data_IF_117493608459
#
_entry.id   IF_117493608459
#
_cell.length_a   1.000
_cell.length_b   1.000
_cell.length_c   1.000
_cell.angle_alpha   90.00
_cell.angle_beta   90.00
_cell.angle_gamma   90.00
#
_symmetry.space_group_name_H-M   'P 1'
#
loop_
_entity.id
_entity.type
_entity.pdbx_description
1 polymer ?
#
# COMPACT_ATOMS: atom_id res chain seq x y z
N UNK A 1 16.57 -35.69 -56.81
CA UNK A 1 17.61 -35.25 -57.74
C UNK A 1 17.34 -34.12 -57.25
N UNK A 2 18.86 -33.38 -56.63
CA UNK A 2 19.17 -31.91 -56.81
C UNK A 2 19.66 -31.81 -58.31
N UNK A 3 19.84 -30.74 -59.18
CA UNK A 3 20.25 -29.15 -58.47
C UNK A 3 19.75 -28.15 -59.21
N UNK A 4 19.35 -26.73 -58.98
CA UNK A 4 20.77 -26.25 -59.19
C UNK A 4 20.22 -24.80 -59.55
N UNK A 5 21.21 -23.43 -59.35
CA UNK A 5 20.88 -22.01 -59.11
C UNK A 5 20.57 -21.23 -60.49
N UNK A 6 20.93 -19.90 -60.23
CA UNK A 6 21.16 -18.57 -60.69
C UNK A 6 20.52 -17.48 -60.88
N UNK A 7 19.70 -16.36 -60.70
CA UNK A 7 20.57 -15.38 -60.69
C UNK A 7 20.56 -14.39 -61.69
N UNK A 8 19.63 -13.34 -61.91
CA UNK A 8 20.16 -11.89 -62.34
C UNK A 8 19.17 -11.08 -61.89
N UNK A 9 19.43 -9.91 -61.08
CA UNK A 9 19.35 -8.52 -61.17
C UNK A 9 18.47 -7.84 -61.05
N UNK A 10 18.25 -7.00 -60.10
CA UNK A 10 18.44 -5.67 -60.04
C UNK A 10 17.53 -4.67 -61.14
N UNK A 11 16.69 -4.45 -60.67
CA UNK A 11 16.18 -2.84 -61.41
C UNK A 11 15.56 -1.71 -59.94
N UNK A 12 16.63 -0.94 -59.62
CA UNK A 12 15.91 0.36 -58.54
C UNK A 12 15.63 0.90 -59.45
N UNK A 13 14.34 1.82 -59.54
CA UNK A 13 13.86 2.37 -59.75
C UNK A 13 12.74 3.24 -58.69
N UNK A 14 13.32 4.20 -58.12
CA UNK A 14 13.01 5.37 -56.89
C UNK A 14 11.96 5.89 -57.63
N UNK A 15 10.40 5.93 -57.11
CA UNK A 15 9.28 6.96 -57.29
C UNK A 15 8.49 7.42 -56.19
N UNK A 16 8.84 8.36 -55.72
CA UNK A 16 8.31 9.10 -54.07
C UNK A 16 6.85 9.60 -54.28
N UNK A 17 6.63 8.60 -52.88
CA UNK A 17 5.61 9.44 -52.40
C UNK A 17 5.86 9.45 -50.96
N UNK A 18 6.14 10.38 -50.36
CA UNK A 18 6.17 10.98 -49.08
C UNK A 18 4.88 10.88 -48.32
N UNK A 19 4.56 9.83 -47.10
CA UNK A 19 3.28 9.77 -45.95
C UNK A 19 3.75 8.79 -44.63
N UNK A 20 3.67 9.23 -43.90
CA UNK A 20 4.38 8.54 -42.71
C UNK A 20 4.09 7.65 -41.79
N UNK A 21 5.25 6.79 -41.34
CA UNK A 21 5.03 6.25 -40.03
C UNK A 21 3.95 5.73 -39.02
N UNK A 22 3.16 4.68 -39.41
CA UNK A 22 2.19 3.80 -38.56
C UNK A 22 3.15 2.45 -38.19
N UNK A 23 3.86 3.26 -37.32
CA UNK A 23 4.62 1.52 -36.64
C UNK A 23 3.65 0.81 -35.95
N UNK A 24 3.66 -0.47 -36.38
CA UNK A 24 3.11 -1.39 -35.52
C UNK A 24 3.70 -1.42 -34.20
N UNK A 25 2.15 -1.03 -33.10
CA UNK A 25 2.48 -1.52 -31.76
C UNK A 25 1.76 -2.81 -31.21
N UNK A 26 2.71 -3.98 -31.07
CA UNK A 26 2.18 -4.75 -30.06
C UNK A 26 1.00 -4.59 -29.19
N UNK A 27 -0.17 -5.04 -29.40
CA UNK A 27 -1.17 -4.57 -28.03
C UNK A 27 -0.60 -5.77 -26.53
N UNK A 28 0.15 -5.14 -26.14
CA UNK A 28 0.25 -6.10 -24.89
C UNK A 28 -0.87 -5.38 -23.69
N UNK A 29 -1.79 -6.17 -23.97
CA UNK A 29 -3.33 -5.62 -23.00
C UNK A 29 -3.34 -6.86 -21.98
N UNK A 30 -2.62 -7.37 -21.63
CA UNK A 30 -2.43 -7.93 -20.29
C UNK A 30 -2.07 -6.92 -18.91
N UNK A 31 -3.47 -6.53 -18.38
CA UNK A 31 -3.63 -6.01 -17.09
C UNK A 31 -3.48 -7.32 -16.31
N UNK A 32 -1.96 -7.65 -16.42
CA UNK A 32 -1.97 -8.34 -14.84
C UNK A 32 -1.93 -7.27 -13.56
N UNK A 33 -3.24 -7.04 -12.92
CA UNK A 33 -3.58 -6.73 -11.95
C UNK A 33 -2.04 -7.22 -11.07
N UNK A 34 -1.10 -5.98 -11.42
CA UNK A 34 0.31 -6.00 -10.25
C UNK A 34 -0.34 -5.72 -8.99
N UNK A 35 -0.21 -7.11 -8.38
CA UNK A 35 -0.34 -6.78 -6.93
C UNK A 35 0.58 -5.34 -6.26
N UNK A 36 0.54 -4.54 -6.12
CA UNK A 36 1.01 -2.74 -5.82
C UNK A 36 2.14 -3.99 -4.94
N UNK A 37 3.15 -3.57 -4.95
CA UNK A 37 4.11 -3.81 -4.13
C UNK A 37 4.11 -2.92 -2.81
N UNK A 38 4.42 -3.66 -1.56
CA UNK A 38 4.52 -3.06 -0.36
C UNK A 38 5.27 -1.83 -0.58
N UNK A 39 5.18 -0.71 0.35
CA UNK A 39 6.31 0.62 0.44
C UNK A 39 7.33 -0.04 0.76
N UNK A 40 8.22 0.28 0.77
CA UNK A 40 9.59 0.05 1.36
C UNK A 40 10.36 2.02 1.36
N UNK A 41 10.08 3.10 1.01
CA UNK A 41 10.30 4.01 1.16
C UNK A 41 9.44 5.02 1.82
N UNK A 42 9.42 5.93 3.15
CA UNK A 42 8.76 6.58 4.11
C UNK A 42 7.84 7.10 2.75
N UNK A 43 7.84 7.89 1.93
CA UNK A 43 7.05 8.85 0.99
C UNK A 43 6.28 8.20 0.39
N UNK A 44 6.80 6.98 -0.04
CA UNK A 44 5.83 5.79 -0.66
C UNK A 44 4.89 5.04 0.23
N UNK A 45 5.06 4.96 1.58
CA UNK A 45 4.19 4.32 2.86
C UNK A 45 2.92 5.88 2.57
N UNK A 46 3.33 7.04 3.02
CA UNK A 46 2.50 8.36 3.14
C UNK A 46 1.61 8.24 1.75
N UNK A 47 2.00 8.37 0.60
CA UNK A 47 1.41 7.97 -0.70
C UNK A 47 -0.01 6.92 -0.91
N UNK A 48 0.75 5.73 -0.45
CA UNK A 48 0.03 4.30 -0.61
C UNK A 48 -0.93 4.52 0.30
N UNK A 49 -1.20 5.26 1.46
CA UNK A 49 -2.16 5.17 2.76
C UNK A 49 -2.93 5.95 2.39
N UNK A 50 -2.54 7.54 2.06
CA UNK A 50 -3.45 8.68 1.77
C UNK A 50 -4.06 7.83 -0.15
N UNK A 51 -3.84 7.54 -0.65
CA UNK A 51 -4.29 6.72 -1.69
C UNK A 51 -5.49 5.45 -1.51
N UNK A 52 -5.10 4.95 -0.80
CA UNK A 52 -5.90 3.79 -0.43
C UNK A 52 -7.18 4.44 0.43
N UNK A 53 -6.69 5.28 1.44
CA UNK A 53 -7.89 6.48 1.89
C UNK A 53 -9.00 7.14 1.04
N UNK A 54 -8.51 7.36 0.13
CA UNK A 54 -9.41 8.48 -1.03
C UNK A 54 -10.19 7.62 -1.63
N UNK A 55 -9.09 6.24 -2.34
CA UNK A 55 -10.03 5.35 -3.32
C UNK A 55 -10.74 4.14 -2.55
N UNK A 56 -11.00 4.31 -1.17
CA UNK A 56 -11.42 3.35 -0.51
C UNK A 56 -10.76 1.87 -0.80
N UNK A 57 -9.60 1.90 -0.59
CA UNK A 57 -9.16 0.52 -1.07
C UNK A 57 -8.50 -0.15 -0.11
N UNK A 58 -9.55 -1.09 0.53
CA UNK A 58 -9.63 -1.82 1.68
C UNK A 58 -8.41 -2.88 1.20
N UNK A 59 -8.63 -3.42 0.03
CA UNK A 59 -7.37 -4.64 -0.35
C UNK A 59 -6.06 -3.98 -0.07
N UNK A 60 -5.76 -2.49 -0.24
CA UNK A 60 -4.65 -1.94 -0.20
C UNK A 60 -3.90 -2.27 1.46
N UNK A 61 -5.20 -2.04 2.34
CA UNK A 61 -4.82 -1.97 3.49
C UNK A 61 -4.79 -3.29 4.34
N UNK A 62 -5.55 -4.75 3.65
CA UNK A 62 -5.58 -5.77 3.81
C UNK A 62 -4.18 -6.32 3.60
N UNK A 63 -3.33 -5.73 2.58
CA UNK A 63 -2.13 -6.29 2.35
C UNK A 63 -1.24 -5.74 2.86
N UNK A 64 -1.49 -3.90 3.43
CA UNK A 64 -0.27 -3.55 4.35
C UNK A 64 -0.46 -3.85 5.67
N UNK A 65 -1.34 -4.31 6.58
CA UNK A 65 -1.20 -4.63 7.72
C UNK A 65 -0.29 -6.24 8.15
N UNK A 66 0.09 -6.30 9.36
CA UNK A 66 0.60 -7.43 9.73
C UNK A 66 -0.59 -7.92 10.05
N UNK A 67 -0.77 -9.26 9.97
CA UNK A 67 -1.97 -9.91 10.65
C UNK A 67 -1.40 -11.14 11.55
N UNK A 68 -0.44 -11.06 11.41
CA UNK A 68 0.17 -12.03 12.24
C UNK A 68 -0.08 -12.47 13.88
N UNK A 69 -0.55 -13.19 15.01
CA UNK A 69 -1.40 -13.08 16.02
C UNK A 69 -2.30 -12.37 16.01
N UNK A 70 -3.46 -11.93 14.96
CA UNK A 70 -4.56 -11.72 15.09
C UNK A 70 -5.87 -12.35 15.29
N UNK A 71 -6.84 -12.11 15.80
CA UNK A 71 -8.52 -12.98 16.29
C UNK A 71 -8.94 -12.67 14.72
N UNK A 72 -9.69 -13.63 13.95
CA UNK A 72 -10.75 -12.90 13.18
C UNK A 72 -11.76 -11.97 13.35
N UNK A 73 -12.19 -11.59 14.69
CA UNK A 73 -12.76 -10.69 16.00
C UNK A 73 -11.86 -9.23 15.65
N UNK A 74 -10.68 -9.15 16.03
CA UNK A 74 -9.82 -7.96 16.10
C UNK A 74 -9.77 -7.79 14.40
N UNK A 75 -9.51 -8.69 13.44
CA UNK A 75 -9.47 -7.80 12.09
C UNK A 75 -10.70 -7.67 11.48
N UNK A 76 -11.98 -7.70 11.90
CA UNK A 76 -13.07 -7.25 11.30
C UNK A 76 -13.44 -5.76 11.87
N UNK A 77 -12.68 -5.37 13.50
CA UNK A 77 -12.92 -4.66 13.88
C UNK A 77 -11.48 -3.23 13.92
N UNK A 78 -10.58 -3.94 13.13
CA UNK A 78 -9.14 -3.20 12.65
C UNK A 78 -9.82 -2.82 10.67
N UNK A 79 -10.49 -3.59 10.34
CA UNK A 79 -10.63 -2.85 8.91
C UNK A 79 -11.95 -2.20 8.73
N UNK A 80 -13.22 -2.35 10.35
CA UNK A 80 -14.25 -1.18 10.01
C UNK A 80 -13.59 0.09 10.60
N UNK A 81 -12.40 0.17 11.51
CA UNK A 81 -11.80 1.65 11.62
C UNK A 81 -10.87 2.24 10.66
N UNK A 82 -10.50 1.07 9.65
CA UNK A 82 -9.60 1.96 8.59
C UNK A 82 -11.17 2.60 7.96
N UNK A 83 -12.45 1.73 7.76
CA UNK A 83 -13.40 2.56 7.09
C UNK A 83 -14.06 3.51 7.05
N UNK A 84 -13.57 3.83 8.52
CA UNK A 84 -14.14 4.87 9.31
C UNK A 84 -13.46 6.42 8.64
N UNK A 85 -11.99 5.93 8.21
CA UNK A 85 -10.78 7.28 7.34
C UNK A 85 -11.89 7.32 5.82
N UNK A 86 -12.56 6.44 5.36
CA UNK A 86 -12.33 6.53 3.98
C UNK A 86 -13.56 7.78 3.42
N UNK A 87 -12.88 8.17 2.08
CA UNK A 87 -13.73 9.13 1.56
C UNK A 87 -13.86 10.69 2.45
N UNK A 88 -12.61 10.98 3.31
CA UNK A 88 -12.96 11.87 4.19
C UNK A 88 -11.48 12.95 3.57
N UNK A 89 -11.66 14.04 3.43
CA UNK A 89 -10.43 14.96 2.83
C UNK A 89 -9.49 14.75 4.35
N UNK A 90 -8.16 14.48 3.52
CA UNK A 90 -7.13 14.75 3.82
C UNK A 90 -6.32 15.59 4.05
N UNK A 91 -5.90 16.34 5.09
CA UNK A 91 -5.28 17.92 5.49
C UNK A 91 -3.59 17.54 5.64
N UNK A 92 -3.42 16.56 6.20
CA UNK A 92 -1.96 16.10 6.16
C UNK A 92 -1.62 14.81 6.48
N UNK A 93 -0.77 13.92 6.35
CA UNK A 93 -0.39 12.87 6.14
C UNK A 93 1.29 12.66 6.51
N UNK A 94 2.11 12.04 7.89
CA UNK A 94 3.14 12.18 8.04
C UNK A 94 3.61 10.98 8.72
N UNK A 95 4.96 10.49 8.55
CA UNK A 95 5.70 9.33 8.95
C UNK A 95 6.27 10.27 9.80
N UNK A 96 6.39 9.80 11.28
CA UNK A 96 6.86 10.64 12.46
C UNK A 96 7.48 9.54 13.23
N UNK A 97 8.85 9.97 14.15
CA UNK A 97 9.13 8.36 15.10
C UNK A 97 8.70 8.39 15.95
N UNK A 98 8.34 6.93 16.30
CA UNK A 98 7.59 6.85 17.57
C UNK A 98 7.84 7.28 18.53
N UNK A 99 7.34 7.60 19.60
CA UNK A 99 7.62 8.15 20.87
C UNK A 99 8.41 7.24 21.61
N UNK A 100 9.25 7.30 22.97
CA UNK A 100 9.86 5.69 23.85
C UNK A 100 8.82 5.34 24.07
N UNK A 101 7.88 6.31 25.19
CA UNK A 101 6.67 5.45 25.79
C UNK A 101 5.09 5.55 24.54
N UNK A 102 5.90 5.72 23.71
CA UNK A 102 4.24 5.56 22.67
C UNK A 102 3.73 4.57 22.93
N UNK A 103 3.65 3.08 23.21
CA UNK A 103 3.74 2.00 23.67
C UNK A 103 3.20 1.92 25.36
N UNK A 104 3.60 2.47 25.84
CA UNK A 104 3.52 2.46 27.91
C UNK A 104 2.38 1.65 27.97
N UNK A 105 1.55 2.91 27.72
CA UNK A 105 -0.20 2.65 28.24
C UNK A 105 -0.74 1.41 27.87
N UNK A 106 -0.85 1.42 26.20
CA UNK A 106 -1.15 -0.33 26.05
C UNK A 106 -0.86 -1.04 26.31
N UNK A 107 0.22 -1.62 26.67
CA UNK A 107 1.30 -2.88 27.33
C UNK A 107 1.23 -2.93 28.61
N UNK A 108 0.59 -1.87 29.27
CA UNK A 108 1.26 -1.67 30.84
C UNK A 108 0.98 -2.88 31.68
N UNK A 109 -0.82 -3.08 30.98
CA UNK A 109 -1.41 -4.19 31.79
C UNK A 109 -0.80 -5.67 31.56
N UNK A 110 0.22 -5.83 30.54
CA UNK A 110 1.02 -7.17 29.93
C UNK A 110 -0.36 -7.82 29.10
N UNK A 111 -1.08 -7.66 28.86
CA UNK A 111 -2.14 -8.07 27.98
C UNK A 111 -2.05 -8.34 26.58
N UNK A 112 -1.29 -7.23 26.16
CA UNK A 112 -1.04 -6.66 24.86
C UNK A 112 0.29 -6.78 24.44
N UNK A 113 0.79 -6.92 22.99
CA UNK A 113 1.85 -6.27 22.67
C UNK A 113 1.63 -6.03 21.09
N UNK A 114 2.77 -5.58 20.53
CA UNK A 114 2.77 -4.89 19.13
C UNK A 114 3.44 -6.47 18.55
N UNK A 115 2.37 -6.69 17.46
CA UNK A 115 3.00 -8.01 16.43
C UNK A 115 4.20 -7.92 16.17
N UNK A 116 4.81 -7.00 15.64
CA UNK A 116 6.31 -7.02 15.12
C UNK A 116 6.35 -5.66 15.52
N UNK A 117 7.93 -4.81 15.56
CA UNK A 117 8.42 -4.15 15.95
C UNK A 117 8.30 -2.32 15.87
N UNK A 118 7.86 -1.66 16.39
CA UNK A 118 7.29 -0.85 15.90
C UNK A 118 8.34 0.58 16.41
N UNK A 119 8.83 1.28 14.84
CA UNK A 119 9.46 1.91 14.92
C UNK A 119 9.33 3.28 14.24
N UNK A 120 8.12 3.77 13.74
CA UNK A 120 7.88 4.87 13.04
C UNK A 120 6.00 4.98 13.59
N UNK A 121 5.08 5.95 13.57
CA UNK A 121 3.68 6.49 13.49
C UNK A 121 3.19 7.13 12.38
N UNK A 122 2.32 6.31 11.58
CA UNK A 122 2.03 7.46 10.79
C UNK A 122 0.59 7.82 10.71
N UNK A 123 0.56 9.60 11.18
CA UNK A 123 -0.49 10.25 11.16
C UNK A 123 -1.07 10.89 10.26
N UNK A 124 -2.19 10.63 9.79
CA UNK A 124 -3.16 11.10 9.12
C UNK A 124 -4.34 11.94 9.88
N UNK A 125 -4.31 13.34 9.89
CA UNK A 125 -5.07 14.24 9.86
C UNK A 125 -5.92 14.87 8.97
N UNK A 126 -6.91 14.78 9.07
CA UNK A 126 -8.25 14.99 7.94
C UNK A 126 -8.56 16.58 8.43
N UNK A 127 -9.53 17.23 7.08
CA UNK A 127 -9.56 18.03 7.26
C UNK A 127 -11.16 18.63 7.16
N UNK A 128 -10.92 18.62 8.99
CA UNK A 128 -12.60 18.54 9.08
C UNK A 128 -12.26 19.51 10.42
N UNK A 129 -13.74 20.16 10.79
CA UNK A 129 -13.45 21.11 11.83
C UNK A 129 -13.62 20.08 13.18
N UNK A 130 -12.63 19.94 14.26
CA UNK A 130 -12.44 19.71 15.40
C UNK A 130 -13.89 19.41 16.39
N UNK A 131 -14.15 18.50 16.56
CA UNK A 131 -14.85 18.27 17.41
C UNK A 131 -14.77 19.02 18.79
N UNK A 132 -16.09 19.48 19.73
CA UNK A 132 -15.59 20.86 20.83
C UNK A 132 -14.67 19.72 21.89
N UNK A 133 -13.79 20.50 22.48
CA UNK A 133 -13.11 19.96 23.16
C UNK A 133 -11.79 18.90 22.81
N UNK A 134 -11.82 18.37 21.43
CA UNK A 134 -10.92 17.10 20.88
C UNK A 134 -9.96 17.95 19.90
N UNK A 135 -9.07 17.09 20.08
CA UNK A 135 -7.99 17.56 18.57
C UNK A 135 -9.06 17.51 17.36
N UNK A 136 -8.55 17.79 16.33
CA UNK A 136 -8.92 17.70 14.74
C UNK A 136 -8.73 16.10 14.46
N UNK A 137 -9.83 15.88 13.99
CA UNK A 137 -9.77 14.07 13.70
C UNK A 137 -8.48 13.33 13.01
N UNK A 138 -8.34 12.49 13.63
CA UNK A 138 -6.47 11.86 13.16
C UNK A 138 -6.76 10.45 13.39
N UNK A 139 -6.05 9.89 12.50
CA UNK A 139 -5.60 8.59 12.25
C UNK A 139 -4.32 8.32 12.83
N UNK A 140 -4.06 7.17 13.61
CA UNK A 140 -2.53 6.47 14.07
C UNK A 140 -2.11 5.63 13.33
N UNK A 141 -1.10 5.12 12.70
CA UNK A 141 -1.44 4.07 12.52
C UNK A 141 0.16 3.77 12.96
N UNK A 142 0.37 2.65 13.36
CA UNK A 142 1.50 1.98 14.36
C UNK A 142 2.36 1.55 12.79
N UNK A 143 3.46 2.02 12.85
CA UNK A 143 4.29 1.41 11.45
C UNK A 143 5.71 1.04 12.26
N UNK A 144 5.88 -0.41 11.37
CA UNK A 144 7.13 -0.81 11.47
C UNK A 144 7.98 -1.56 9.84
N UNK A 145 8.91 -2.22 10.15
CA UNK A 145 9.19 -3.08 9.21
C UNK A 145 9.69 -4.52 9.01
N UNK A 146 8.92 -5.18 7.66
CA UNK A 146 9.10 -6.46 8.16
C UNK A 146 9.86 -7.04 6.25
N UNK A 147 10.97 -7.80 6.12
CA UNK A 147 11.32 -7.87 4.98
C UNK A 147 12.04 -6.71 3.87
N UNK A 148 12.44 -5.53 4.91
CA UNK A 148 12.78 -4.39 4.13
C UNK A 148 11.44 -3.21 3.82
N UNK A 149 10.19 -3.79 3.70
CA UNK A 149 9.07 -3.20 3.70
C UNK A 149 8.26 -2.68 4.79
N UNK A 150 7.33 -1.42 4.81
CA UNK A 150 6.45 -1.00 5.76
C UNK A 150 5.47 -1.75 5.59
N UNK A 151 5.10 -1.97 7.04
CA UNK A 151 3.78 -2.79 7.73
C UNK A 151 3.12 -1.81 8.48
N UNK A 152 1.83 -1.76 8.40
CA UNK A 152 1.02 -1.63 9.72
C UNK A 152 0.82 -2.59 11.08
N UNK A 153 1.66 -2.43 12.08
CA UNK A 153 1.70 -3.06 13.18
C UNK A 153 -0.07 -3.14 13.92
N UNK A 154 0.14 -4.22 14.57
CA UNK A 154 -1.19 -4.51 15.76
C UNK A 154 -1.01 -4.38 16.99
N UNK A 155 -1.74 -4.11 18.04
CA UNK A 155 -1.64 -4.78 19.69
C UNK A 155 -2.33 -5.90 19.59
N UNK A 156 -1.84 -7.08 19.71
CA UNK A 156 -2.66 -8.33 19.89
C UNK A 156 -2.13 -8.90 21.28
N UNK A 157 -3.28 -10.06 22.08
CA UNK A 157 -2.67 -10.63 22.84
C UNK A 157 -1.48 -11.29 23.26
N UNK A 158 -1.25 -11.41 24.36
CA UNK A 158 -0.25 -12.12 24.89
C UNK A 158 -0.16 -13.87 25.37
N UNK A 159 -1.36 -13.95 25.19
CA UNK A 159 -1.83 -15.14 26.19
C UNK A 159 -2.41 -15.94 25.40
N UNK A 160 -2.61 -17.33 25.59
CA UNK A 160 -2.92 -18.30 24.67
C UNK A 160 -4.56 -17.74 24.50
N UNK A 161 -5.09 -18.60 23.31
CA UNK A 161 -6.80 -17.78 23.42
C UNK A 161 -7.19 -18.28 24.42
N UNK A 162 -8.01 -17.96 25.44
CA UNK A 162 -8.99 -18.32 26.81
C UNK A 162 -10.04 -18.79 26.10
N UNK A 163 -10.37 -20.02 26.27
CA UNK A 163 -11.44 -21.04 25.33
C UNK A 163 -12.71 -20.36 25.67
N UNK A 164 -13.30 -20.63 24.94
CA UNK A 164 -15.04 -20.44 24.56
C UNK A 164 -16.10 -20.51 25.20
#
# INVERSE_FOLDING_TARGET
>A
MRPGPRLAALALAAGLVAGPAGAQVPSEGATVSSATALPSQPEALVAYVTTAIRDHDIAAFERLVNWTGTRAQRKRLTLYQIRSGFGRPIKAAALEPMPEDGLAEATSRGTLKANMPVTERLRVVFDEAPVEGDGAPTNVFLIGREGGTYRIALLVPTGPPKGK
#
